data_IF_751981631905
#
_entry.id   IF_751981631905
#
_cell.length_a   1.000
_cell.length_b   1.000
_cell.length_c   1.000
_cell.angle_alpha   90.00
_cell.angle_beta   90.00
_cell.angle_gamma   90.00
#
_symmetry.space_group_name_H-M   'P 1'
#
loop_
_entity.id
_entity.type
_entity.pdbx_description
1 polymer ?
#
# COMPACT_ATOMS: atom_id res chain seq x y z
N UNK A 1 -12.81 0.55 -8.53
CA UNK A 1 -13.24 -0.73 -7.05
C UNK A 1 -12.71 -0.01 -5.80
N UNK A 2 -13.20 0.26 -4.80
CA UNK A 2 -12.86 0.45 -3.65
C UNK A 2 -13.80 -0.60 -3.11
N UNK A 3 -14.23 -1.68 -3.06
CA UNK A 3 -14.50 -2.44 -2.10
C UNK A 3 -13.60 -2.41 -0.77
N UNK A 4 -12.72 -2.84 -0.75
CA UNK A 4 -10.96 -3.25 0.19
C UNK A 4 -11.61 -1.50 0.86
N UNK A 5 -12.52 -0.47 1.29
CA UNK A 5 -12.09 0.35 2.05
C UNK A 5 -10.78 1.46 1.80
N UNK A 6 -10.49 1.38 1.11
CA UNK A 6 -8.67 1.10 1.22
C UNK A 6 -8.14 2.44 1.20
N UNK A 7 -9.41 3.79 0.63
CA UNK A 7 -9.19 5.03 1.08
C UNK A 7 -9.16 5.78 2.60
N UNK A 8 -10.21 4.93 3.71
CA UNK A 8 -10.38 5.10 4.40
C UNK A 8 -9.54 4.43 5.82
N UNK A 9 -8.93 3.37 5.32
CA UNK A 9 -7.87 2.74 6.48
C UNK A 9 -6.92 3.76 6.71
N UNK A 10 -6.55 3.53 7.82
CA UNK A 10 -5.14 3.86 8.05
C UNK A 10 -3.65 3.39 7.63
N UNK A 11 -3.85 2.35 7.07
CA UNK A 11 -2.75 1.92 6.35
C UNK A 11 -3.84 1.18 5.01
N UNK A 12 -4.13 1.64 3.62
CA UNK A 12 -4.51 1.16 2.64
C UNK A 12 -3.79 0.99 1.37
N UNK A 13 -4.18 -0.07 0.81
CA UNK A 13 -3.85 -0.53 -0.61
C UNK A 13 -4.62 -0.39 -1.47
N UNK A 14 -4.40 0.07 -2.71
CA UNK A 14 -4.92 -0.06 -4.08
C UNK A 14 -4.66 -0.27 -5.00
N UNK A 15 -4.91 -1.49 -5.61
CA UNK A 15 -4.29 -2.19 -6.66
C UNK A 15 -3.98 -1.88 -7.72
N UNK A 16 -2.83 -1.66 -8.47
CA UNK A 16 -2.38 -0.68 -9.47
C UNK A 16 -1.33 -1.80 -10.58
N UNK A 17 -1.88 -1.97 -11.90
CA UNK A 17 -0.85 -2.26 -12.87
C UNK A 17 0.53 -1.41 -12.69
N UNK A 18 1.77 -2.26 -12.23
CA UNK A 18 3.07 -1.71 -12.70
C UNK A 18 3.71 -2.14 -14.10
N UNK A 19 4.94 -1.53 -14.73
CA UNK A 19 5.38 -1.90 -15.57
C UNK A 19 6.54 -1.81 -15.01
N UNK A 20 7.55 -3.17 -15.33
CA UNK A 20 9.16 -2.87 -14.75
C UNK A 20 10.01 -3.63 -15.36
N UNK A 21 10.95 -3.96 -15.95
CA UNK A 21 11.99 -4.56 -16.79
C UNK A 21 11.36 -5.32 -17.69
N UNK A 22 10.40 -4.12 -18.97
CA UNK A 22 9.80 -4.96 -19.80
C UNK A 22 8.44 -5.41 -19.86
N UNK A 23 7.84 -6.08 -18.16
CA UNK A 23 7.22 -6.70 -17.85
C UNK A 23 5.86 -6.13 -17.54
N UNK A 24 5.08 -6.40 -17.42
CA UNK A 24 3.99 -6.05 -16.73
C UNK A 24 4.00 -6.81 -15.37
N UNK A 25 3.47 -6.00 -14.32
CA UNK A 25 3.70 -6.60 -12.91
C UNK A 25 2.80 -6.43 -11.56
N UNK A 26 2.41 -6.67 -10.94
CA UNK A 26 1.33 -6.85 -9.76
C UNK A 26 1.82 -5.47 -9.18
N UNK A 27 1.34 -4.64 -8.75
CA UNK A 27 1.54 -3.37 -7.37
C UNK A 27 0.27 -2.54 -6.70
N UNK A 28 0.61 -2.05 -6.18
CA UNK A 28 -0.45 -1.14 -5.26
C UNK A 28 0.15 0.29 -4.95
N UNK A 29 -0.76 1.22 -4.82
CA UNK A 29 -0.66 2.55 -4.04
C UNK A 29 -0.90 2.01 -2.70
N UNK A 30 0.55 2.29 -1.57
CA UNK A 30 -0.17 2.65 -0.39
C UNK A 30 -0.76 3.78 -0.32
N UNK A 31 -1.73 4.44 0.86
CA UNK A 31 -2.38 5.03 1.58
C UNK A 31 -2.06 5.28 2.57
N UNK A 32 -1.84 6.41 3.47
CA UNK A 32 -1.58 6.44 4.80
C UNK A 32 -3.18 7.91 5.47
N UNK A 33 -3.28 7.34 6.82
CA UNK A 33 -4.24 7.94 7.44
C UNK A 33 -5.65 8.38 6.98
N UNK A 34 -6.30 7.16 6.01
CA UNK A 34 -7.50 7.47 5.94
C UNK A 34 -8.34 7.16 6.99
N UNK A 35 -9.56 7.59 7.79
CA UNK A 35 -10.55 7.32 8.91
C UNK A 35 -12.04 7.67 8.36
N UNK A 36 -12.46 7.19 9.17
CA UNK A 36 -14.15 7.56 9.61
C UNK A 36 -14.67 7.80 11.10
N UNK A 37 -15.04 9.27 11.36
CA UNK A 37 -15.50 8.81 12.54
C UNK A 37 -16.65 9.56 12.55
N UNK A 38 -17.32 9.79 14.16
CA UNK A 38 -19.05 10.46 13.22
C UNK A 38 -19.56 11.46 12.54
N UNK A 39 -17.96 12.34 13.06
CA UNK A 39 -18.39 13.96 12.95
C UNK A 39 -17.30 14.46 11.51
N UNK A 40 -16.18 13.63 11.55
CA UNK A 40 -15.02 13.76 10.27
C UNK A 40 -14.56 12.66 9.53
N UNK A 41 -14.28 12.95 8.25
CA UNK A 41 -13.75 12.26 7.18
C UNK A 41 -12.61 12.48 6.50
N UNK A 42 -11.64 11.15 6.78
CA UNK A 42 -10.48 11.98 6.12
C UNK A 42 -10.28 10.97 5.18
N UNK A 43 -9.75 11.34 3.82
CA UNK A 43 -9.10 10.27 2.72
C UNK A 43 -7.53 10.26 2.97
N UNK A 44 -7.02 8.67 3.06
CA UNK A 44 -5.88 8.26 2.83
C UNK A 44 -5.08 9.13 1.77
N UNK A 45 -3.30 9.56 2.36
CA UNK A 45 -2.39 10.28 1.67
C UNK A 45 -2.21 9.29 0.77
N UNK A 46 -1.59 9.46 -0.62
CA UNK A 46 -0.45 8.36 -1.47
C UNK A 46 0.86 8.55 -0.88
N UNK A 47 0.75 7.64 -0.53
CA UNK A 47 2.54 7.51 0.66
C UNK A 47 3.72 6.71 -0.65
N UNK A 48 3.43 5.63 -0.94
CA UNK A 48 4.23 4.89 -1.84
C UNK A 48 3.59 3.67 -2.70
N UNK A 49 4.38 3.68 -3.80
CA UNK A 49 3.87 2.58 -4.60
C UNK A 49 4.89 1.54 -4.81
N UNK A 50 4.45 0.17 -5.02
CA UNK A 50 5.18 -0.89 -4.13
C UNK A 50 4.72 -2.07 -5.36
N UNK A 51 5.76 -2.83 -5.48
CA UNK A 51 5.31 -4.51 -6.42
C UNK A 51 4.56 -4.99 -4.60
N UNK A 52 3.51 -5.80 -5.37
CA UNK A 52 2.67 -6.44 -4.47
C UNK A 52 3.48 -7.50 -3.35
N UNK A 53 4.16 -7.94 -4.07
CA UNK A 53 4.76 -8.60 -2.95
C UNK A 53 5.76 -8.00 -1.77
N UNK A 54 5.73 -6.85 -1.86
CA UNK A 54 6.77 -5.64 -0.62
C UNK A 54 5.56 -5.44 0.15
N UNK A 55 3.74 -5.33 -0.22
CA UNK A 55 2.80 -4.38 0.34
C UNK A 55 2.88 -5.23 1.94
N UNK A 56 3.22 -6.64 2.14
CA UNK A 56 3.22 -7.01 3.27
C UNK A 56 4.14 -6.25 4.74
N UNK A 57 5.40 -6.36 3.90
CA UNK A 57 6.73 -5.65 4.84
C UNK A 57 6.57 -4.20 4.95
N UNK A 58 6.42 -3.58 4.02
CA UNK A 58 5.60 -2.07 4.22
C UNK A 58 4.96 -1.59 5.46
N UNK A 59 3.37 -2.33 5.43
CA UNK A 59 2.46 -2.53 6.38
C UNK A 59 3.38 -2.45 7.65
N UNK A 60 4.07 -3.72 7.82
CA UNK A 60 4.84 -4.38 9.06
C UNK A 60 5.46 -3.06 9.77
N UNK A 61 6.75 -2.54 8.37
CA UNK A 61 7.07 -1.38 8.91
C UNK A 61 6.57 0.17 9.55
N UNK A 62 5.87 0.10 8.77
CA UNK A 62 4.86 0.81 9.82
C UNK A 62 3.93 1.15 10.51
N UNK A 63 3.65 -0.02 11.19
CA UNK A 63 2.98 -0.74 12.00
C UNK A 63 4.44 -0.88 13.41
N UNK A 64 5.56 -1.11 13.02
CA UNK A 64 6.49 -1.26 13.84
C UNK A 64 6.80 0.48 14.24
N UNK A 65 7.09 1.29 13.35
CA UNK A 65 7.23 2.40 13.70
C UNK A 65 6.31 3.43 14.23
N UNK A 66 5.13 3.11 14.04
CA UNK A 66 3.91 3.69 15.13
C UNK A 66 4.14 3.47 16.46
N UNK A 67 4.17 2.05 16.46
CA UNK A 67 4.59 1.01 17.66
C UNK A 67 5.70 1.33 18.66
N UNK A 68 6.61 2.29 17.73
CA UNK A 68 8.15 2.54 19.06
C UNK A 68 7.77 3.66 18.89
N UNK A 69 7.40 4.71 18.18
CA UNK A 69 7.12 6.17 18.30
C UNK A 69 6.05 6.88 19.31
N UNK A 70 4.81 6.23 19.23
CA UNK A 70 3.79 6.61 19.68
C UNK A 70 3.97 6.74 21.14
N UNK A 71 3.09 7.97 21.67
CA UNK A 71 2.91 8.21 23.25
C UNK A 71 1.48 7.60 23.61
N UNK A 72 1.88 7.19 24.75
CA UNK A 72 0.25 6.68 25.68
C UNK A 72 -0.96 7.24 25.23
N UNK A 73 -1.82 6.29 24.66
CA UNK A 73 -2.85 6.55 24.05
C UNK A 73 -2.86 7.84 22.25
N UNK A 74 -1.79 7.90 22.01
CA UNK A 74 -1.68 8.46 20.90
C UNK A 74 -1.94 7.37 19.89
N UNK A 75 -3.39 8.42 18.88
CA UNK A 75 -3.92 7.53 17.61
C UNK A 75 -2.99 7.65 16.52
N UNK A 76 -3.32 7.00 15.31
CA UNK A 76 -2.38 6.38 14.36
C UNK A 76 -2.35 8.11 13.94
N UNK A 77 -3.49 8.94 13.61
CA UNK A 77 -3.28 9.94 12.67
C UNK A 77 -2.70 11.01 13.54
N UNK A 78 -2.99 11.32 14.92
CA UNK A 78 -2.17 12.00 15.65
C UNK A 78 -0.61 11.89 15.76
N UNK A 79 -0.19 10.42 15.38
CA UNK A 79 1.24 10.50 15.13
C UNK A 79 1.31 10.89 13.85
N UNK A 80 1.00 10.51 12.89
CA UNK A 80 1.29 10.66 11.70
C UNK A 80 1.06 12.04 11.29
N UNK A 81 0.53 13.25 11.74
CA UNK A 81 0.61 14.74 11.63
C UNK A 81 1.98 14.96 12.23
N UNK A 82 2.03 14.38 13.70
CA UNK A 82 3.67 14.63 14.27
C UNK A 82 4.87 14.45 13.47
N UNK A 83 4.78 12.96 12.80
CA UNK A 83 5.95 12.34 12.06
C UNK A 83 5.89 12.58 10.56
N UNK A 84 5.59 13.69 9.98
CA UNK A 84 5.71 14.53 8.87
C UNK A 84 4.54 14.31 8.00
N UNK A 85 3.54 13.45 8.00
CA UNK A 85 2.67 12.85 7.31
C UNK A 85 3.00 11.94 6.64
N UNK A 86 2.37 11.21 5.61
CA UNK A 86 2.23 9.96 4.56
C UNK A 86 3.93 10.38 4.34
N UNK A 87 4.39 11.35 3.31
CA UNK A 87 5.57 11.67 2.86
C UNK A 87 6.87 11.16 4.05
N UNK A 88 6.52 11.87 5.20
CA UNK A 88 7.24 11.47 6.30
C UNK A 88 7.61 10.15 6.85
N UNK A 89 5.95 9.01 6.86
CA UNK A 89 6.24 8.40 6.86
C UNK A 89 7.28 7.50 5.79
N UNK A 90 6.68 7.12 4.40
CA UNK A 90 7.02 7.32 3.43
C UNK A 90 8.74 6.77 3.04
N UNK A 91 9.06 7.75 3.43
CA UNK A 91 10.40 8.47 3.17
C UNK A 91 11.34 6.93 3.57
N UNK A 92 11.24 6.68 4.76
CA UNK A 92 11.89 5.23 5.11
C UNK A 92 11.85 3.87 4.40
N UNK A 93 10.39 4.29 3.50
CA UNK A 93 10.27 2.50 2.54
C UNK A 93 10.71 2.48 0.99
N UNK A 94 11.26 3.54 0.85
CA UNK A 94 11.35 3.89 -0.08
C UNK A 94 12.41 2.79 -1.25
N UNK A 95 13.19 1.61 -0.35
CA UNK A 95 13.54 0.82 -0.68
C UNK A 95 12.63 -0.34 -1.07
N UNK A 96 11.46 -0.47 -0.77
CA UNK A 96 10.18 -1.04 -0.85
C UNK A 96 9.68 -0.81 -2.41
N UNK A 97 10.16 0.71 -3.35
CA UNK A 97 9.26 0.60 -4.58
C UNK A 97 9.98 -0.06 -5.44
N UNK A 98 10.86 -0.94 -5.55
CA UNK A 98 11.87 -2.14 -6.33
C UNK A 98 11.47 -2.75 -6.75
N UNK A 99 11.22 -3.18 -8.04
CA UNK A 99 11.22 -4.45 -8.55
C UNK A 99 12.55 -4.85 -8.79
N UNK A 100 13.17 -5.90 -8.36
CA UNK A 100 14.11 -6.81 -8.65
C UNK A 100 14.25 -7.41 -10.10
N UNK A 101 15.38 -7.97 -10.86
CA UNK A 101 15.43 -8.34 -11.90
C UNK A 101 14.26 -9.62 -12.08
N UNK A 102 13.86 -9.76 -13.11
CA UNK A 102 13.10 -11.06 -13.43
C UNK A 102 13.81 -12.69 -13.51
N UNK A 103 15.03 -12.63 -13.70
CA UNK A 103 15.51 -13.57 -13.74
C UNK A 103 16.13 -13.83 -11.85
N UNK A 104 15.79 -13.06 -11.01
CA UNK A 104 16.52 -13.58 -9.78
C UNK A 104 15.18 -13.67 -8.73
N UNK A 105 14.01 -13.08 -9.21
CA UNK A 105 12.82 -12.89 -8.26
C UNK A 105 11.85 -13.10 -8.84
N UNK A 106 11.37 -13.79 -9.84
CA UNK A 106 10.46 -14.04 -11.09
C UNK A 106 8.89 -14.12 -10.07
N UNK A 107 8.77 -14.39 -8.64
CA UNK A 107 7.43 -14.54 -8.29
C UNK A 107 6.96 -12.69 -8.16
N UNK A 108 8.09 -11.83 -7.90
CA UNK A 108 7.28 -10.40 -7.98
C UNK A 108 6.74 -9.94 -9.18
N UNK A 109 6.49 -10.85 -10.63
CA UNK A 109 5.80 -10.80 -11.67
C UNK A 109 4.29 -11.75 -11.95
N UNK A 110 4.37 -12.22 -10.61
CA UNK A 110 3.18 -13.04 -10.19
C UNK A 110 2.23 -12.54 -9.50
N UNK A 111 0.57 -12.69 -10.07
CA UNK A 111 0.03 -12.15 -8.65
C UNK A 111 -0.22 -13.31 -7.86
N UNK A 112 -1.10 -12.52 -6.46
CA UNK A 112 -1.24 -14.09 -5.36
C UNK A 112 -1.95 -14.90 -5.77
N UNK A 113 -1.86 -16.32 -5.83
CA UNK A 113 -3.22 -17.10 -5.81
C UNK A 113 -2.95 -17.59 -7.24
N UNK A 114 -2.28 -16.69 -8.15
CA UNK A 114 -1.70 -16.85 -10.01
C UNK A 114 -0.58 -18.07 -9.94
N UNK A 115 -0.69 -18.84 -11.14
CA UNK A 115 0.87 -19.52 -11.46
C UNK A 115 1.87 -18.62 -12.60
N UNK A 116 0.20 -18.07 -13.14
CA UNK A 116 1.21 -17.46 -14.79
C UNK A 116 1.87 -15.94 -14.37
N UNK A 117 2.17 -15.26 -15.38
CA UNK A 117 2.54 -14.09 -15.21
C UNK A 117 1.49 -12.93 -15.46
N UNK A 118 1.61 -12.10 -14.53
CA UNK A 118 0.59 -11.20 -14.56
C UNK A 118 0.10 -10.70 -15.54
N UNK A 119 -1.08 -10.55 -15.86
CA UNK A 119 -1.69 -9.86 -17.15
C UNK A 119 -2.89 -9.25 -16.84
N UNK A 120 -2.29 -7.84 -16.62
CA UNK A 120 -3.68 -7.00 -16.34
C UNK A 120 -5.38 -7.15 -17.15
N UNK A 121 -6.10 -7.65 -16.34
CA UNK A 121 -7.47 -8.07 -16.97
C UNK A 121 -8.50 -6.93 -15.62
N UNK A 122 -9.04 -6.53 -16.88
CA UNK A 122 -9.96 -6.04 -16.41
C UNK A 122 -11.29 -6.57 -16.09
N UNK A 123 -11.06 -7.48 -14.90
CA UNK A 123 -12.95 -7.89 -15.52
C UNK A 123 -14.12 -6.83 -14.43
N UNK A 124 -15.09 -7.83 -14.56
CA UNK A 124 -16.52 -7.17 -13.97
C UNK A 124 -16.16 -7.62 -12.79
N UNK A 125 -16.24 -6.30 -11.94
CA UNK A 125 -16.04 -6.01 -10.32
C UNK A 125 -17.34 -6.82 -10.03
N UNK A 126 -16.39 -7.45 -9.04
CA UNK A 126 -17.75 -8.25 -8.08
C UNK A 126 -18.78 -7.33 -7.19
N UNK A 127 -18.00 -6.49 -6.65
CA UNK A 127 -18.87 -5.58 -6.05
C UNK A 127 -19.52 -4.26 -6.43
N UNK A 128 -19.74 -4.43 -8.05
CA UNK A 128 -20.53 -3.62 -8.67
C UNK A 128 -22.13 -4.00 -9.17
N UNK A 129 -22.69 -4.42 -7.94
CA UNK A 129 -24.15 -4.69 -8.43
C UNK A 129 -25.18 -3.48 -7.37
#
# INVERSE_FOLDING_TARGET
NSCGQHHIADIGFSGAERRAHGQSAPGYTMLLGGYIGQTQAHFGERALRLPAKNAPEAAVRVIRRFNDEREPGETFRSWMERSGGAKGISAGLKDLDEFPDPAVAPDFYVDYGETGPYVAETGMSECAT
#
